data_IF_269861778168
#
_entry.id   IF_269861778168
#
_cell.length_a   1.000
_cell.length_b   1.000
_cell.length_c   1.000
_cell.angle_alpha   90.00
_cell.angle_beta   90.00
_cell.angle_gamma   90.00
#
_symmetry.space_group_name_H-M   'P 1'
#
loop_
_entity.id
_entity.type
_entity.pdbx_description
1 polymer ?
#
# COMPACT_ATOMS: atom_id res chain seq x y z
N UNK A 1 -36.32 -22.97 86.41
CA UNK A 1 -36.57 -21.56 85.85
C UNK A 1 -35.41 -20.97 85.57
N UNK A 2 -35.45 -20.10 84.63
CA UNK A 2 -34.37 -19.51 84.22
C UNK A 2 -33.16 -20.36 82.82
N UNK A 3 -32.64 -20.45 81.79
CA UNK A 3 -32.99 -19.61 80.61
C UNK A 3 -32.09 -19.76 79.83
N UNK A 4 -32.28 -18.97 78.75
CA UNK A 4 -32.06 -19.32 77.05
C UNK A 4 -30.22 -19.42 76.53
N UNK A 5 -30.40 -20.20 75.39
CA UNK A 5 -28.99 -19.52 74.70
C UNK A 5 -29.21 -20.46 72.77
N UNK A 6 -29.83 -19.10 72.60
CA UNK A 6 -29.95 -19.59 70.84
C UNK A 6 -28.16 -19.84 70.21
N UNK A 7 -28.38 -20.92 69.61
CA UNK A 7 -26.93 -20.89 68.77
C UNK A 7 -27.37 -20.66 67.34
N UNK A 8 -27.49 -19.47 66.19
CA UNK A 8 -27.18 -19.51 65.04
C UNK A 8 -26.43 -20.00 64.24
N UNK A 9 -26.85 -20.92 63.00
CA UNK A 9 -26.53 -21.40 62.33
C UNK A 9 -25.48 -20.37 60.98
N UNK A 10 -24.37 -20.17 61.19
CA UNK A 10 -23.70 -19.62 60.02
C UNK A 10 -23.85 -19.97 58.32
N UNK A 11 -24.81 -19.54 57.71
CA UNK A 11 -25.00 -19.39 56.05
C UNK A 11 -23.75 -19.36 55.38
N UNK A 12 -22.92 -20.35 55.13
CA UNK A 12 -21.18 -20.18 54.26
C UNK A 12 -22.37 -20.07 52.91
N UNK A 13 -22.51 -18.80 52.46
CA UNK A 13 -22.86 -18.54 51.03
C UNK A 13 -21.06 -18.97 49.67
N UNK A 14 -21.50 -19.84 49.32
CA UNK A 14 -20.08 -19.80 48.66
C UNK A 14 -20.24 -19.32 47.54
N UNK A 15 -19.35 -18.24 47.60
CA UNK A 15 -19.37 -17.42 46.01
C UNK A 15 -18.18 -18.30 44.91
N UNK A 16 -18.71 -19.02 44.05
CA UNK A 16 -18.38 -19.42 42.89
C UNK A 16 -17.71 -18.35 42.07
N UNK A 17 -16.68 -18.67 41.69
CA UNK A 17 -15.94 -18.04 40.76
C UNK A 17 -16.13 -18.44 39.57
N UNK A 18 -16.95 -18.28 38.92
CA UNK A 18 -17.00 -18.34 37.34
C UNK A 18 -15.71 -17.94 36.74
N UNK A 19 -14.75 -18.51 36.55
CA UNK A 19 -13.79 -18.15 35.41
C UNK A 19 -14.21 -18.23 33.91
N UNK A 20 -14.54 -17.11 33.59
CA UNK A 20 -14.37 -17.03 32.00
C UNK A 20 -13.14 -16.90 31.28
N UNK A 21 -13.15 -18.12 30.62
CA UNK A 21 -11.77 -18.23 29.85
C UNK A 21 -12.43 -17.52 28.56
N UNK A 22 -11.69 -16.12 28.53
CA UNK A 22 -11.88 -15.54 27.13
C UNK A 22 -10.50 -16.56 26.25
N UNK A 23 -11.21 -17.42 25.90
CA UNK A 23 -10.32 -18.38 24.16
C UNK A 23 -10.17 -16.71 23.63
N UNK A 24 -8.86 -16.11 23.24
CA UNK A 24 -8.41 -15.25 22.50
C UNK A 24 -9.11 -15.73 20.99
N UNK A 25 -10.17 -15.47 20.22
CA UNK A 25 -10.55 -15.23 18.91
C UNK A 25 -9.50 -15.07 18.18
N UNK A 26 -8.38 -15.58 17.84
CA UNK A 26 -7.65 -15.58 16.64
C UNK A 26 -8.42 -16.12 15.75
N UNK A 27 -8.60 -14.21 14.80
CA UNK A 27 -9.65 -14.62 13.54
C UNK A 27 -9.13 -15.57 12.78
N UNK A 28 -9.56 -16.86 12.01
CA UNK A 28 -8.71 -17.85 11.39
C UNK A 28 -8.53 -16.95 10.06
N UNK A 29 -7.07 -17.13 9.01
CA UNK A 29 -6.26 -16.53 8.31
C UNK A 29 -7.41 -17.08 7.29
N UNK A 30 -7.41 -16.02 6.47
CA UNK A 30 -8.57 -15.36 5.08
C UNK A 30 -8.50 -17.16 4.24
N UNK A 31 -9.07 -17.54 3.72
CA UNK A 31 -9.12 -18.39 2.65
C UNK A 31 -8.47 -17.99 1.22
N UNK A 32 -7.98 -18.42 0.21
CA UNK A 32 -7.80 -18.08 -1.11
C UNK A 32 -9.17 -18.72 -1.87
N UNK A 33 -9.95 -17.68 -2.43
CA UNK A 33 -11.16 -17.87 -3.24
C UNK A 33 -10.74 -17.30 -4.80
N UNK A 34 -11.52 -18.34 -5.47
CA UNK A 34 -11.28 -18.02 -7.11
C UNK A 34 -12.75 -17.62 -7.27
N UNK A 35 -12.85 -16.18 -8.09
CA UNK A 35 -14.29 -16.05 -8.50
C UNK A 35 -14.17 -15.40 -9.57
N UNK A 36 -15.07 -16.24 -10.79
CA UNK A 36 -15.02 -16.70 -11.99
C UNK A 36 -16.49 -15.64 -12.55
N UNK A 37 -16.06 -14.14 -13.45
CA UNK A 37 -16.82 -13.64 -14.37
C UNK A 37 -16.82 -14.19 -15.99
N UNK A 38 -17.36 -13.40 -16.44
CA UNK A 38 -17.70 -13.54 -18.14
C UNK A 38 -16.05 -13.16 -18.45
N UNK A 39 -15.37 -12.18 -17.96
CA UNK A 39 -14.25 -12.14 -18.93
C UNK A 39 -13.06 -11.69 -17.98
N UNK A 40 -13.18 -12.44 -16.91
CA UNK A 40 -11.96 -12.60 -15.52
C UNK A 40 -12.13 -13.53 -14.80
N UNK A 41 -11.33 -14.22 -14.09
CA UNK A 41 -10.59 -14.97 -13.47
C UNK A 41 -10.11 -13.70 -12.20
N UNK A 42 -10.94 -13.97 -10.80
CA UNK A 42 -10.02 -12.98 -9.83
C UNK A 42 -9.40 -14.46 -8.93
N UNK A 43 -8.59 -14.24 -8.36
CA UNK A 43 -7.96 -15.25 -7.36
C UNK A 43 -7.13 -14.76 -6.36
N UNK A 44 -7.64 -14.72 -4.80
CA UNK A 44 -7.39 -14.16 -3.73
C UNK A 44 -7.72 -14.11 -2.66
N UNK A 45 -7.82 -13.14 -1.63
CA UNK A 45 -9.11 -12.96 -0.06
C UNK A 45 -10.14 -11.74 -0.81
N UNK A 46 -10.93 -11.99 0.34
CA UNK A 46 -11.91 -11.20 0.05
C UNK A 46 -11.34 -9.61 1.25
N UNK A 47 -11.37 -8.74 0.85
CA UNK A 47 -11.22 -7.81 1.61
C UNK A 47 -12.09 -7.06 2.41
N UNK A 48 -13.25 -6.46 1.42
CA UNK A 48 -14.78 -6.12 1.54
C UNK A 48 -15.55 -6.60 0.93
N UNK A 49 -17.11 -6.76 1.35
CA UNK A 49 -17.97 -7.07 0.11
C UNK A 49 -19.12 -6.64 1.23
N UNK A 50 -20.40 -5.95 -0.24
CA UNK A 50 -21.43 -6.19 0.56
C UNK A 50 -22.50 -6.56 -0.92
N UNK A 51 -23.63 -6.79 -1.11
CA UNK A 51 -24.53 -7.18 -1.51
C UNK A 51 -24.14 -7.04 -3.16
N UNK A 52 -23.32 -6.50 -3.26
CA UNK A 52 -23.33 -5.71 -5.10
C UNK A 52 -22.33 -6.05 -5.60
N UNK A 53 -20.70 -5.73 -4.81
CA UNK A 53 -19.50 -5.69 -4.63
C UNK A 53 -18.72 -6.74 -3.93
N UNK A 54 -17.39 -7.13 -4.56
CA UNK A 54 -16.59 -7.30 -3.01
C UNK A 54 -15.21 -6.93 -4.31
N UNK A 55 -14.55 -6.33 -3.01
CA UNK A 55 -13.36 -6.48 -3.17
C UNK A 55 -12.21 -7.17 -2.48
N UNK A 56 -11.88 -8.13 -4.06
CA UNK A 56 -10.45 -8.87 -3.69
C UNK A 56 -9.54 -8.31 -4.29
N UNK A 57 -8.34 -9.24 -2.94
CA UNK A 57 -6.84 -8.85 -3.14
C UNK A 57 -6.17 -10.19 -3.67
N UNK A 58 -5.16 -9.56 -4.83
CA UNK A 58 -5.12 -10.99 -5.27
C UNK A 58 -3.02 -11.40 -4.64
N UNK A 59 -2.65 -12.35 -4.18
CA UNK A 59 -1.48 -12.49 -3.78
C UNK A 59 -0.26 -12.23 -4.20
N UNK A 60 -0.10 -11.21 -4.88
CA UNK A 60 0.75 -9.51 -5.25
C UNK A 60 0.35 -8.42 -4.17
N UNK A 61 -1.30 -8.99 -3.97
CA UNK A 61 -1.19 -6.79 -3.08
C UNK A 61 -2.57 -6.07 -4.22
N UNK A 62 -2.46 -6.72 -5.61
CA UNK A 62 -3.28 -5.69 -6.07
C UNK A 62 -4.79 -5.89 -5.82
N UNK A 63 -5.73 -4.99 -5.46
CA UNK A 63 -7.09 -4.87 -5.14
C UNK A 63 -8.00 -5.00 -7.02
N UNK A 64 -9.07 -5.85 -6.54
CA UNK A 64 -9.67 -5.94 -7.99
C UNK A 64 -11.24 -5.32 -7.40
N UNK A 65 -11.86 -5.20 -7.68
CA UNK A 65 -14.06 -4.47 -7.67
C UNK A 65 -14.07 -5.53 -8.28
N UNK A 66 -14.83 -6.82 -7.95
CA UNK A 66 -15.92 -7.16 -8.54
C UNK A 66 -17.25 -7.64 -8.38
N UNK A 67 -17.87 -7.52 -9.25
CA UNK A 67 -19.16 -7.43 -9.50
C UNK A 67 -19.98 -8.68 -9.14
N UNK A 68 -20.65 -8.79 -7.95
CA UNK A 68 -20.63 -9.86 -7.77
C UNK A 68 -22.51 -10.37 -8.37
N UNK A 69 -23.19 -9.62 -9.02
CA UNK A 69 -24.22 -9.74 -10.17
C UNK A 69 -23.70 -10.33 -11.74
N UNK A 70 -22.24 -10.46 -11.61
CA UNK A 70 -21.26 -10.81 -12.63
C UNK A 70 -20.99 -11.88 -12.64
N UNK A 71 -21.10 -12.83 -11.14
CA UNK A 71 -20.25 -14.06 -10.89
C UNK A 71 -20.94 -15.12 -11.63
N UNK A 72 -19.98 -16.38 -12.41
CA UNK A 72 -20.67 -17.37 -12.79
C UNK A 72 -20.42 -18.49 -11.42
N UNK A 73 -19.22 -18.22 -11.15
CA UNK A 73 -18.71 -19.66 -9.91
C UNK A 73 -18.00 -19.09 -9.03
N UNK A 74 -18.27 -19.53 -8.38
CA UNK A 74 -17.21 -18.79 -6.79
C UNK A 74 -16.72 -20.69 -6.28
N UNK A 75 -15.39 -20.61 -5.74
CA UNK A 75 -14.74 -21.59 -4.74
C UNK A 75 -13.48 -21.36 -4.40
N UNK A 76 -13.67 -21.74 -2.87
CA UNK A 76 -12.37 -21.83 -2.61
C UNK A 76 -11.22 -22.93 -2.75
N UNK A 77 -10.35 -22.22 -3.43
CA UNK A 77 -8.96 -22.52 -3.76
C UNK A 77 -8.00 -23.26 -2.57
N UNK A 78 -7.79 -22.70 -1.48
CA UNK A 78 -7.13 -23.21 -0.49
C UNK A 78 -7.95 -22.52 0.61
N UNK A 79 -6.90 -23.45 1.95
CA UNK A 79 -7.52 -23.13 3.06
C UNK A 79 -6.83 -22.00 3.57
N UNK A 80 -5.91 -21.49 3.63
CA UNK A 80 -5.35 -20.19 3.82
C UNK A 80 -4.75 -19.27 2.34
N UNK A 81 -4.75 -18.23 2.53
CA UNK A 81 -4.44 -17.17 1.58
C UNK A 81 -2.58 -17.24 2.01
N UNK A 82 -1.88 -17.38 0.93
CA UNK A 82 -0.60 -16.94 0.97
C UNK A 82 0.06 -15.91 -0.12
N UNK A 83 0.65 -15.33 0.33
CA UNK A 83 1.42 -14.32 -0.77
C UNK A 83 2.32 -15.11 -1.41
N UNK A 84 2.52 -14.34 -2.80
CA UNK A 84 3.02 -14.98 -3.72
C UNK A 84 4.48 -14.57 -3.56
N UNK A 85 5.13 -16.10 -3.75
CA UNK A 85 6.51 -15.84 -3.01
C UNK A 85 7.67 -14.64 -3.66
N UNK A 86 8.32 -14.51 -3.40
CA UNK A 86 9.35 -13.40 -3.47
C UNK A 86 10.53 -13.76 -4.98
N UNK A 87 10.50 -14.78 -5.58
CA UNK A 87 11.14 -15.56 -6.91
C UNK A 87 9.82 -15.13 -7.75
N UNK A 88 8.42 -15.96 -7.60
CA UNK A 88 7.70 -15.75 -8.44
C UNK A 88 7.05 -13.91 -8.39
N UNK A 89 7.07 -13.29 -7.58
CA UNK A 89 7.04 -11.46 -7.91
C UNK A 89 8.10 -11.29 -8.94
N UNK A 90 9.36 -11.61 -8.11
CA UNK A 90 10.56 -11.42 -9.51
C UNK A 90 10.46 -11.48 -10.73
N UNK A 91 10.23 -12.90 -10.98
CA UNK A 91 9.71 -13.39 -11.92
C UNK A 91 8.54 -12.34 -13.42
N UNK A 92 7.75 -12.67 -12.37
CA UNK A 92 6.34 -11.21 -12.85
C UNK A 92 6.73 -9.76 -13.53
N UNK A 93 7.59 -9.26 -12.56
CA UNK A 93 8.01 -7.76 -13.09
C UNK A 93 9.41 -7.95 -13.90
N UNK A 94 10.19 -9.27 -14.38
CA UNK A 94 10.87 -9.26 -15.25
C UNK A 94 10.23 -9.42 -16.14
N UNK A 95 9.09 -10.14 -16.44
CA UNK A 95 8.36 -10.27 -17.73
C UNK A 95 7.65 -9.67 -18.23
N UNK A 96 7.26 -8.48 -17.63
CA UNK A 96 6.29 -7.28 -17.27
C UNK A 96 7.64 -6.04 -17.85
N UNK A 97 8.81 -6.08 -17.16
CA UNK A 97 9.38 -4.84 -17.91
C UNK A 97 10.70 -5.34 -18.35
N UNK A 98 10.90 -6.42 -18.94
CA UNK A 98 12.01 -6.62 -19.97
C UNK A 98 13.60 -6.62 -18.80
N UNK A 99 14.46 -7.17 -19.96
CA UNK A 99 15.53 -7.82 -19.35
C UNK A 99 16.70 -6.06 -18.60
N UNK A 100 16.22 -5.47 -19.55
CA UNK A 100 16.78 -3.75 -19.08
C UNK A 100 16.73 -3.49 -17.75
N UNK A 101 15.74 -4.37 -16.81
CA UNK A 101 15.36 -3.54 -15.80
C UNK A 101 16.02 -4.69 -14.52
N UNK A 102 16.14 -3.87 -13.57
CA UNK A 102 17.17 -4.86 -12.72
C UNK A 102 16.06 -4.67 -11.36
N UNK A 103 15.78 -6.58 -10.96
CA UNK A 103 14.90 -5.86 -10.02
C UNK A 103 15.20 -6.72 -8.31
N UNK A 104 15.18 -5.69 -7.18
CA UNK A 104 15.92 -5.81 -6.40
C UNK A 104 14.95 -6.15 -5.04
N UNK A 105 14.77 -6.88 -3.97
CA UNK A 105 14.19 -7.08 -3.07
C UNK A 105 14.85 -6.04 -1.99
N UNK A 106 14.34 -5.18 -1.04
CA UNK A 106 14.68 -4.75 0.06
C UNK A 106 14.10 -5.50 1.39
N UNK A 107 13.69 -4.80 2.60
CA UNK A 107 13.59 -5.19 3.66
C UNK A 107 12.01 -5.03 3.60
N UNK A 108 11.22 -3.93 2.75
CA UNK A 108 9.74 -3.39 2.54
C UNK A 108 9.37 -3.75 1.24
N UNK A 109 10.59 -3.45 0.25
CA UNK A 109 10.13 -3.34 -1.57
C UNK A 109 10.89 -3.87 -2.01
N UNK A 110 10.67 -4.20 -3.27
CA UNK A 110 10.58 -4.19 -4.45
C UNK A 110 11.26 -3.63 -5.75
N UNK A 111 12.14 -3.08 -6.04
CA UNK A 111 12.64 -2.46 -6.74
C UNK A 111 12.51 -2.34 -7.92
N UNK A 112 11.84 -1.77 -9.43
CA UNK A 112 12.04 -2.24 -10.25
C UNK A 112 12.92 -1.04 -11.34
N UNK A 113 13.60 -0.99 -11.81
CA UNK A 113 14.54 0.14 -12.12
C UNK A 113 15.77 -0.50 -13.23
N UNK A 114 15.88 0.94 -14.28
CA UNK A 114 17.32 0.24 -14.84
C UNK A 114 18.24 0.02 -14.21
N UNK A 115 19.20 -1.14 -14.59
CA UNK A 115 20.05 -1.82 -14.24
C UNK A 115 21.24 -0.98 -13.54
N UNK A 116 22.01 -1.04 -11.99
CA UNK A 116 22.48 -0.26 -11.55
C UNK A 116 22.12 0.67 -10.94
N UNK A 117 20.86 1.17 -10.81
CA UNK A 117 20.30 2.06 -10.09
C UNK A 117 19.07 1.59 -9.06
N UNK A 118 18.60 0.47 -9.17
CA UNK A 118 17.73 -0.34 -8.30
C UNK A 118 18.18 0.14 -7.10
N UNK A 119 19.93 -0.23 -6.11
CA UNK A 119 19.94 -0.25 -4.89
C UNK A 119 19.77 0.89 -4.52
N UNK A 120 20.05 2.07 -5.03
CA UNK A 120 19.76 3.73 -4.51
C UNK A 120 19.14 4.04 -4.42
N UNK A 121 17.88 3.96 -5.42
CA UNK A 121 16.52 4.11 -5.28
C UNK A 121 16.17 3.14 -4.07
N UNK A 122 15.84 1.87 -3.76
CA UNK A 122 15.84 1.15 -2.43
C UNK A 122 16.23 1.89 -1.08
N UNK A 123 17.01 2.44 -1.38
CA UNK A 123 17.74 3.12 -0.23
C UNK A 123 16.98 4.11 0.14
N UNK A 124 16.23 5.10 -0.75
CA UNK A 124 15.50 6.29 -0.59
C UNK A 124 13.96 5.86 0.40
N UNK A 125 13.91 4.69 -0.64
CA UNK A 125 12.30 4.16 -0.08
C UNK A 125 12.15 3.68 1.47
N UNK A 126 13.64 2.62 1.71
CA UNK A 126 13.79 2.16 3.31
C UNK A 126 13.99 3.34 4.37
N UNK A 127 15.01 4.53 4.27
CA UNK A 127 15.11 5.19 4.56
C UNK A 127 14.05 6.49 4.96
N UNK A 128 13.01 6.50 4.27
CA UNK A 128 12.11 6.99 4.05
C UNK A 128 10.54 6.02 5.23
N UNK A 129 10.73 4.93 4.77
CA UNK A 129 9.99 3.83 5.91
C UNK A 129 10.48 3.56 7.11
N UNK A 130 11.40 4.22 7.43
CA UNK A 130 11.96 3.76 8.55
C UNK A 130 11.69 4.80 9.54
N UNK A 131 11.36 6.75 8.74
CA UNK A 131 11.15 7.60 9.30
C UNK A 131 9.97 8.04 9.58
N UNK A 132 9.13 7.23 8.38
CA UNK A 132 7.87 7.49 8.63
C UNK A 132 7.34 6.53 9.74
N UNK A 133 7.88 5.15 10.31
CA UNK A 133 7.32 4.32 11.52
C UNK A 133 7.60 5.64 12.12
N UNK A 134 8.98 5.70 12.65
CA UNK A 134 9.75 6.46 13.70
C UNK A 134 8.56 7.36 13.68
N UNK A 135 8.48 8.24 13.35
CA UNK A 135 7.66 9.65 13.59
C UNK A 135 6.21 9.57 14.01
N UNK A 136 5.79 8.48 13.69
CA UNK A 136 3.82 8.02 14.18
C UNK A 136 4.26 6.98 15.65
N UNK A 137 5.79 6.36 15.50
CA UNK A 137 5.93 5.91 16.67
C UNK A 137 6.21 6.91 18.29
N UNK A 138 6.54 8.15 17.33
CA UNK A 138 6.90 8.93 18.52
C UNK A 138 5.61 9.78 19.36
N UNK A 139 4.53 9.36 18.15
CA UNK A 139 3.09 10.13 18.68
C UNK A 139 2.14 9.22 19.26
N UNK A 140 2.51 8.00 19.72
CA UNK A 140 1.56 6.75 19.87
C UNK A 140 0.67 6.14 19.29
N UNK A 141 1.52 6.19 17.98
CA UNK A 141 0.70 5.06 16.97
C UNK A 141 1.48 4.67 16.30
N UNK A 142 1.39 3.23 16.07
CA UNK A 142 1.98 1.88 15.79
C UNK A 142 1.83 2.07 14.52
N UNK A 143 2.18 2.20 13.47
CA UNK A 143 1.68 1.80 12.28
C UNK A 143 2.24 0.18 11.98
N UNK A 144 1.00 -0.40 11.00
CA UNK A 144 1.23 -1.92 10.98
C UNK A 144 2.62 -2.05 9.70
N UNK A 145 3.03 -3.16 10.23
CA UNK A 145 4.22 -3.88 8.86
C UNK A 145 3.11 -3.84 7.46
N UNK A 146 3.76 -3.75 6.60
CA UNK A 146 3.28 -3.58 5.40
C UNK A 146 2.88 -4.85 5.10
N UNK A 147 2.10 -5.85 4.57
CA UNK A 147 1.12 -7.31 4.27
C UNK A 147 2.27 -7.92 3.28
N UNK A 148 2.18 -6.76 2.16
CA UNK A 148 2.98 -6.96 1.14
C UNK A 148 4.43 -6.42 0.72
N UNK A 149 5.42 -6.94 0.22
CA UNK A 149 6.64 -5.92 -0.46
C UNK A 149 5.70 -5.18 -1.12
N UNK A 150 6.35 -3.47 -0.78
CA UNK A 150 5.77 -2.42 -2.30
C UNK A 150 7.04 -2.58 -3.08
N UNK A 151 5.94 -2.33 -4.41
CA UNK A 151 6.49 -2.28 -5.67
C UNK A 151 6.74 -0.91 -6.34
N UNK A 152 8.11 -0.06 -6.18
CA UNK A 152 8.53 0.61 -6.71
C UNK A 152 8.83 0.28 -8.34
N UNK A 153 8.47 1.29 -9.29
CA UNK A 153 8.61 1.53 -11.07
C UNK A 153 9.60 2.75 -11.07
N UNK A 154 10.31 2.39 -11.58
CA UNK A 154 11.28 4.03 -11.58
C UNK A 154 11.56 3.53 -13.04
N UNK A 155 11.16 4.59 -14.14
CA UNK A 155 11.47 4.40 -15.63
C UNK A 155 13.05 5.00 -15.48
N UNK A 156 13.55 5.29 -16.70
CA UNK A 156 14.30 5.94 -16.99
C UNK A 156 14.23 6.86 -18.20
N UNK A 157 13.23 7.20 -18.46
CA UNK A 157 12.40 8.41 -19.25
C UNK A 157 11.24 8.80 -19.26
N UNK A 158 10.27 9.85 -19.55
CA UNK A 158 9.27 10.22 -19.25
C UNK A 158 7.97 9.53 -20.27
N UNK A 159 8.65 9.19 -21.10
CA UNK A 159 8.24 8.57 -22.74
C UNK A 159 7.53 7.09 -21.98
N UNK A 160 8.65 6.12 -21.38
CA UNK A 160 7.95 5.24 -20.88
C UNK A 160 7.08 4.80 -19.75
N UNK A 161 7.30 5.83 -19.27
CA UNK A 161 6.70 6.30 -17.97
C UNK A 161 5.15 6.95 -18.44
N UNK A 162 5.19 7.57 -19.27
CA UNK A 162 3.51 8.16 -19.94
C UNK A 162 3.11 6.70 -20.71
N UNK A 163 3.70 5.76 -21.45
CA UNK A 163 3.48 4.47 -21.65
C UNK A 163 2.20 3.47 -20.83
N UNK A 164 3.25 3.73 -19.81
CA UNK A 164 2.78 2.64 -18.08
C UNK A 164 1.69 3.42 -17.88
N UNK A 165 1.50 5.04 -17.82
CA UNK A 165 0.41 6.10 -17.17
C UNK A 165 -0.92 5.43 -18.04
N UNK A 166 -1.00 5.06 -19.19
CA UNK A 166 -1.86 4.78 -20.05
C UNK A 166 -2.73 3.25 -20.05
N UNK A 167 -1.88 2.25 -19.68
CA UNK A 167 -1.65 1.05 -19.14
C UNK A 167 -2.51 1.05 -17.84
N UNK A 168 -2.07 1.91 -17.04
CA UNK A 168 -2.76 1.94 -15.65
C UNK A 168 -4.45 3.08 -15.94
N UNK A 169 -4.54 3.38 -16.61
CA UNK A 169 -5.87 4.66 -16.94
C UNK A 169 -5.18 5.59 -16.33
N UNK A 170 -4.14 6.16 -15.24
CA UNK A 170 -3.77 7.45 -15.68
C UNK A 170 -3.32 8.63 -16.20
N UNK A 171 -4.40 9.37 -16.18
CA UNK A 171 -3.91 10.36 -17.03
C UNK A 171 -2.39 11.42 -16.71
N UNK A 172 -1.57 11.10 -17.61
CA UNK A 172 -0.19 11.55 -17.75
C UNK A 172 -0.33 13.11 -18.54
N UNK A 173 -0.18 13.93 -17.67
CA UNK A 173 0.03 15.59 -17.78
C UNK A 173 1.76 15.92 -17.44
N UNK A 174 2.15 16.78 -18.31
CA UNK A 174 3.29 17.02 -18.54
C UNK A 174 3.66 17.52 -17.13
N UNK A 175 3.18 17.70 -16.15
CA UNK A 175 3.92 18.00 -14.62
C UNK A 175 3.68 16.79 -13.55
N UNK A 176 2.80 15.52 -14.68
CA UNK A 176 2.96 14.13 -13.46
C UNK A 176 4.81 13.47 -13.55
N UNK A 177 5.32 13.66 -12.34
CA UNK A 177 6.44 13.15 -12.17
C UNK A 177 6.45 11.64 -11.83
N UNK A 178 5.55 11.33 -11.02
CA UNK A 178 5.17 10.15 -10.27
C UNK A 178 3.73 9.85 -9.84
N UNK A 179 3.84 8.68 -9.37
CA UNK A 179 2.02 8.40 -8.32
C UNK A 179 1.76 7.20 -8.02
N UNK A 180 1.53 6.90 -6.77
CA UNK A 180 0.95 5.92 -6.19
C UNK A 180 -0.25 5.30 -6.18
N UNK A 181 -0.33 4.22 -7.01
CA UNK A 181 -1.58 3.68 -7.27
C UNK A 181 -2.54 2.82 -6.49
N UNK A 182 -3.67 3.21 -5.79
CA UNK A 182 -4.14 2.41 -4.59
C UNK A 182 -4.75 0.65 -5.07
N UNK A 183 -4.84 0.88 -6.49
CA UNK A 183 -5.47 -0.96 -6.37
C UNK A 183 -4.31 -1.61 -7.24
N UNK A 184 -2.95 -1.49 -7.84
CA UNK A 184 -1.73 -2.02 -7.98
C UNK A 184 -1.21 -2.13 -6.92
N UNK A 185 -1.27 -1.55 -6.34
CA UNK A 185 -0.02 -0.98 -5.08
C UNK A 185 1.38 -0.78 -5.25
N UNK A 186 1.22 -0.02 -6.29
CA UNK A 186 2.89 0.38 -7.27
C UNK A 186 2.80 1.83 -7.47
N UNK A 187 4.14 1.96 -6.63
CA UNK A 187 4.64 3.70 -7.50
C UNK A 187 5.54 3.02 -8.31
N UNK A 188 4.83 4.30 -9.45
CA UNK A 188 5.47 4.75 -10.45
C UNK A 188 6.20 6.19 -10.98
N UNK A 189 7.10 6.24 -11.03
CA UNK A 189 7.80 7.59 -11.21
C UNK A 189 8.97 7.25 -12.99
N UNK A 190 9.48 8.33 -12.73
CA UNK A 190 11.12 8.37 -14.19
C UNK A 190 11.84 9.04 -13.44
N UNK A 191 13.13 8.91 -14.17
CA UNK A 191 14.35 9.45 -13.89
C UNK A 191 14.63 10.66 -15.25
N UNK A 192 14.58 12.08 -14.64
CA UNK A 192 14.50 12.68 -15.43
C UNK A 192 15.79 13.46 -15.76
N UNK A 193 16.81 12.87 -14.82
CA UNK A 193 17.89 12.77 -15.25
C UNK A 193 18.74 11.89 -16.60
N UNK A 194 17.67 10.93 -16.85
CA UNK A 194 18.47 10.19 -18.30
C UNK A 194 17.07 11.50 -19.54
N UNK A 195 16.72 12.27 -19.19
CA UNK A 195 15.92 12.89 -20.02
C UNK A 195 15.92 14.41 -21.02
N UNK A 196 17.33 15.19 -20.15
CA UNK A 196 17.74 16.18 -20.83
C UNK A 196 18.77 16.23 -22.14
N UNK A 197 17.57 15.27 -23.00
CA UNK A 197 17.94 15.64 -24.64
C UNK A 197 16.81 16.87 -25.36
N UNK A 198 15.78 16.62 -25.00
CA UNK A 198 14.59 17.01 -26.19
C UNK A 198 13.58 17.86 -25.30
N UNK A 199 13.45 19.10 -25.59
CA UNK A 199 12.14 20.39 -25.66
C UNK A 199 11.40 20.72 -24.11
N UNK A 200 11.52 21.73 -24.07
CA UNK A 200 10.88 22.93 -23.61
C UNK A 200 9.45 22.64 -24.30
N UNK A 201 8.17 23.15 -24.23
CA UNK A 201 7.42 24.11 -24.61
C UNK A 201 5.73 23.73 -23.58
N UNK A 202 5.48 25.44 -22.96
CA UNK A 202 4.53 25.91 -22.20
C UNK A 202 3.37 25.16 -22.04
N UNK A 203 2.65 25.22 -20.69
CA UNK A 203 1.23 24.63 -20.76
C UNK A 203 0.14 25.99 -20.22
N UNK A 204 -1.02 25.40 -20.96
CA UNK A 204 -2.05 26.07 -20.42
C UNK A 204 -2.67 24.66 -18.89
N UNK A 205 -3.61 26.01 -18.47
CA UNK A 205 -4.59 25.11 -17.23
C UNK A 205 -5.70 24.61 -17.80
N UNK A 206 -5.76 23.27 -17.30
CA UNK A 206 -7.61 23.01 -17.28
C UNK A 206 -7.07 21.69 -16.06
N UNK A 207 -8.07 21.74 -15.08
CA UNK A 207 -8.81 21.32 -13.96
C UNK A 207 -8.90 19.53 -13.68
N UNK A 208 -8.74 18.84 -13.40
CA UNK A 208 -9.21 17.49 -13.47
C UNK A 208 -9.12 16.84 -12.22
N UNK A 209 -9.99 15.80 -11.73
CA UNK A 209 -9.92 15.06 -10.27
C UNK A 209 -9.30 14.64 -9.75
N UNK A 210 -8.16 14.08 -10.58
CA UNK A 210 -6.82 13.57 -9.40
C UNK A 210 -5.59 14.49 -10.26
N UNK A 211 -5.54 15.66 -9.30
CA UNK A 211 -4.50 16.60 -8.95
C UNK A 211 -3.11 16.13 -8.56
N UNK A 212 -2.07 15.68 -8.98
CA UNK A 212 -0.95 15.18 -8.97
C UNK A 212 0.08 16.09 -7.99
N UNK A 213 0.98 16.36 -7.38
CA UNK A 213 1.54 17.05 -6.92
C UNK A 213 2.79 17.74 -8.38
N UNK A 214 2.37 18.96 -8.30
CA UNK A 214 3.72 19.73 -8.85
C UNK A 214 5.06 20.24 -7.71
N UNK A 215 5.84 19.44 -8.09
CA UNK A 215 7.19 20.24 -7.39
C UNK A 215 7.62 20.46 -7.92
N UNK A 216 7.59 21.69 -7.17
CA UNK A 216 8.48 23.25 -7.84
C UNK A 216 10.00 23.17 -7.72
N UNK A 217 10.22 22.89 -8.52
CA UNK A 217 11.94 22.65 -9.04
C UNK A 217 12.53 24.14 -8.77
N UNK A 218 12.28 24.99 -8.36
CA UNK A 218 12.99 26.03 -8.24
C UNK A 218 14.62 25.77 -7.40
N UNK A 219 15.58 25.84 -7.87
CA UNK A 219 16.84 25.36 -7.16
C UNK A 219 17.30 24.42 -7.06
N UNK A 220 16.36 23.90 -7.15
CA UNK A 220 16.78 22.15 -6.68
C UNK A 220 17.98 21.00 -8.11
N UNK A 221 18.75 20.59 -7.89
CA UNK A 221 19.29 19.73 -9.02
C UNK A 221 18.05 18.49 -8.95
N UNK A 222 18.40 17.92 -10.54
CA UNK A 222 17.67 16.80 -10.97
C UNK A 222 17.50 15.86 -10.04
N UNK A 223 18.23 15.37 -9.46
CA UNK A 223 18.35 14.19 -8.17
C UNK A 223 17.45 14.60 -7.18
N UNK A 224 17.78 15.93 -6.32
CA UNK A 224 16.71 16.22 -5.25
C UNK A 224 15.38 16.26 -5.73
N UNK A 225 15.09 16.61 -7.16
CA UNK A 225 13.92 16.58 -7.54
C UNK A 225 13.26 15.19 -7.81
N UNK A 226 14.06 14.66 -8.15
CA UNK A 226 13.73 13.17 -8.28
C UNK A 226 13.26 12.13 -7.11
N UNK A 227 14.63 12.91 -6.22
CA UNK A 227 14.17 12.11 -4.31
C UNK A 227 13.05 13.00 -3.80
N UNK A 228 12.50 13.79 -3.87
CA UNK A 228 11.47 14.45 -3.36
C UNK A 228 9.93 13.48 -4.07
N UNK A 229 10.18 13.41 -5.22
CA UNK A 229 8.92 12.75 -6.03
C UNK A 229 9.03 11.68 -4.96
N UNK A 230 10.01 10.91 -5.07
CA UNK A 230 10.09 9.16 -4.75
C UNK A 230 9.44 8.95 -3.23
N UNK A 231 10.00 10.45 -2.05
CA UNK A 231 9.58 10.49 -1.24
C UNK A 231 8.34 10.76 -0.71
N UNK A 232 7.52 11.74 -1.88
CA UNK A 232 6.21 12.05 -1.81
C UNK A 232 5.74 10.75 -2.44
N UNK A 233 5.47 10.01 -2.65
CA UNK A 233 4.58 8.95 -3.70
C UNK A 233 4.96 7.48 -2.94
N UNK A 234 6.45 7.48 -2.42
CA UNK A 234 6.29 6.62 -0.97
C UNK A 234 5.72 6.91 0.25
N UNK A 235 5.71 8.16 0.45
CA UNK A 235 4.83 8.34 1.28
C UNK A 235 3.23 7.77 1.43
N UNK A 236 2.50 8.10 0.19
CA UNK A 236 1.61 7.95 -0.19
C UNK A 236 1.43 5.82 -0.12
N UNK A 237 2.45 5.32 -0.52
CA UNK A 237 2.34 3.81 -0.74
C UNK A 237 2.52 3.38 0.97
N UNK A 238 3.67 3.81 1.36
CA UNK A 238 3.28 3.36 3.25
C UNK A 238 2.29 3.85 3.89
N UNK A 239 1.65 4.65 4.14
CA UNK A 239 0.05 5.31 4.26
C UNK A 239 -0.33 4.24 4.08
N UNK A 240 -1.17 3.71 3.19
CA UNK A 240 -1.84 3.01 2.36
C UNK A 240 -1.66 1.49 3.06
N UNK A 241 -0.36 0.84 2.93
CA UNK A 241 -0.13 -0.47 3.22
C UNK A 241 0.42 -0.57 5.23
N UNK A 242 0.13 0.68 5.65
CA UNK A 242 0.06 0.84 7.03
C UNK A 242 -1.11 1.04 8.15
N UNK A 243 -1.90 1.01 7.73
CA UNK A 243 -3.29 0.80 8.13
C UNK A 243 -3.72 2.74 8.83
N UNK A 244 -2.55 3.45 8.28
CA UNK A 244 -3.32 4.87 8.23
C UNK A 244 -4.20 5.44 6.94
N UNK A 245 -3.94 4.61 6.22
CA UNK A 245 -4.99 5.28 4.78
C UNK A 245 -5.63 4.02 4.40
N UNK A 246 -6.80 3.72 3.92
CA UNK A 246 -7.73 2.97 3.56
C UNK A 246 -7.72 2.73 1.67
N UNK A 247 -6.86 1.80 1.07
CA UNK A 247 -7.19 1.61 -0.16
C UNK A 247 -8.07 1.40 -0.45
N UNK A 248 -9.23 1.24 -0.14
CA UNK A 248 -11.07 0.97 -0.04
C UNK A 248 -11.93 1.78 0.50
N UNK A 249 -12.56 2.13 -0.61
CA UNK A 249 -13.64 4.02 0.03
C UNK A 249 -12.38 5.23 -0.04
N UNK A 250 -12.87 6.17 0.76
CA UNK A 250 -12.42 7.46 0.15
C UNK A 250 -12.19 8.03 1.88
N UNK A 251 -10.72 9.24 1.03
CA UNK A 251 -10.02 9.68 2.25
C UNK A 251 -9.94 11.28 1.97
N UNK A 252 -9.70 11.40 3.06
CA UNK A 252 -9.79 13.34 2.57
C UNK A 252 -8.92 13.46 2.24
N UNK A 253 -8.97 14.40 0.73
CA UNK A 253 -7.84 14.65 -0.22
C UNK A 253 -6.17 15.32 0.62
N UNK A 254 -7.03 16.47 1.63
CA UNK A 254 -5.97 17.34 2.22
C UNK A 254 -5.34 16.42 3.48
N UNK A 255 -5.47 15.18 4.26
CA UNK A 255 -4.94 14.96 4.56
C UNK A 255 -3.91 13.44 3.94
N UNK A 256 -3.92 12.97 3.05
CA UNK A 256 -3.28 12.39 2.12
C UNK A 256 -2.09 13.14 1.40
N UNK A 257 -2.63 14.08 0.69
CA UNK A 257 -1.45 15.19 0.30
C UNK A 257 -0.63 16.14 1.16
N UNK A 258 -1.65 16.51 2.62
CA UNK A 258 -0.75 17.20 3.40
C UNK A 258 0.39 15.94 4.27
N UNK A 259 0.12 14.83 4.47
CA UNK A 259 0.85 13.93 4.89
C UNK A 259 2.41 13.89 3.99
N UNK A 260 2.22 13.48 2.74
CA UNK A 260 3.02 13.28 1.64
C UNK A 260 3.79 14.56 1.54
N UNK A 261 3.39 15.42 1.41
CA UNK A 261 4.31 17.26 1.74
C UNK A 261 4.74 17.05 2.83
N UNK A 262 4.34 16.95 3.88
CA UNK A 262 4.97 16.92 4.85
C UNK A 262 6.45 16.07 5.38
N UNK A 263 6.25 14.77 5.32
CA UNK A 263 7.30 13.88 4.76
C UNK A 263 8.48 14.06 3.50
N UNK A 264 8.16 15.03 2.83
CA UNK A 264 9.59 15.43 1.50
C UNK A 264 10.49 16.58 2.32
N UNK A 265 9.97 17.42 3.68
CA UNK A 265 10.72 18.11 4.30
C UNK A 265 12.23 17.16 4.62
N UNK A 266 13.29 17.82 5.05
CA UNK A 266 14.27 17.03 5.66
C UNK A 266 14.16 17.12 7.13
N UNK A 267 13.09 18.16 7.80
CA UNK A 267 13.56 18.01 9.36
C UNK A 267 12.68 16.99 9.85
N UNK A 268 12.21 16.35 8.97
CA UNK A 268 11.18 14.84 9.62
C UNK A 268 11.98 13.56 8.57
N UNK A 269 13.07 13.40 8.24
CA UNK A 269 13.63 12.95 7.65
C UNK A 269 14.98 12.06 8.62
N UNK A 270 15.23 13.09 10.16
CA UNK A 270 16.49 12.84 10.82
C UNK A 270 15.86 12.15 12.24
#
# INVERSE_FOLDING_TARGET
MLSCLRLIPLSLLGAGLFWLTLEPACAKPPSLIEMKTDNTVFVGKSIAHNDDICWMMDQSGMLSEVSLKKVKSFRRVASEFQKLPLNKMKLQLQNEFGPLYEIIATRHYLICAPRGKAKAYGGVFEDLYESFSHYFSLRGYQVKAPEFLMVAVIFPDQAQFFDYCKKDGVRAGQGLLGYYHPHTNRTALFDQGAATALHDTDSIQYETPLSYARVSADGKSMAEALRDTMIHEATHQVAFNTGLHTRIGENPRWVVEGLATTFESDELRT
#
